data_IF_356918681099
#
_entry.id   IF_356918681099
#
_cell.length_a   1.000
_cell.length_b   1.000
_cell.length_c   1.000
_cell.angle_alpha   90.00
_cell.angle_beta   90.00
_cell.angle_gamma   90.00
#
_symmetry.space_group_name_H-M   'P 1'
#
loop_
_entity.id
_entity.type
_entity.pdbx_description
1 polymer ?
#
# COMPACT_ATOMS: atom_id res chain seq x y z
N UNK A 1 -44.70 32.83 26.43
CA UNK A 1 -43.32 31.42 26.60
C UNK A 1 -44.18 30.26 26.12
N UNK A 2 -44.24 29.58 25.07
CA UNK A 2 -44.88 28.58 24.67
C UNK A 2 -43.43 27.40 24.92
N UNK A 3 -43.52 26.71 25.82
CA UNK A 3 -42.91 25.50 25.85
C UNK A 3 -42.65 24.76 25.05
N UNK A 4 -41.62 24.19 23.96
CA UNK A 4 -41.28 23.31 22.72
C UNK A 4 -41.71 21.57 23.43
N UNK A 5 -42.58 20.77 22.93
CA UNK A 5 -42.82 19.51 23.27
C UNK A 5 -41.95 18.80 23.34
N UNK A 6 -41.34 17.58 23.89
CA UNK A 6 -40.65 16.83 23.57
C UNK A 6 -40.32 16.08 22.07
N UNK A 7 -39.62 16.68 21.86
CA UNK A 7 -39.61 15.00 20.31
C UNK A 7 -39.59 13.65 20.35
N UNK A 8 -40.12 13.02 19.51
CA UNK A 8 -40.26 11.82 19.67
C UNK A 8 -39.00 11.11 19.30
N UNK A 9 -39.51 9.05 19.78
CA UNK A 9 -38.24 8.49 19.73
C UNK A 9 -37.20 8.45 18.82
N UNK A 10 -38.08 8.65 17.46
CA UNK A 10 -37.11 8.89 16.41
C UNK A 10 -35.76 9.85 16.37
N UNK A 11 -35.89 10.54 17.01
CA UNK A 11 -34.18 11.72 17.11
C UNK A 11 -33.56 10.64 18.43
N UNK A 12 -33.82 10.07 19.19
CA UNK A 12 -33.13 9.13 19.64
C UNK A 12 -32.27 7.77 19.48
N UNK A 13 -32.73 7.38 18.62
CA UNK A 13 -32.52 6.52 17.53
C UNK A 13 -31.43 6.53 16.19
N UNK A 14 -30.80 7.72 15.47
CA UNK A 14 -30.32 8.27 14.89
C UNK A 14 -29.27 8.72 15.39
N UNK A 15 -28.84 8.84 16.86
CA UNK A 15 -27.44 9.50 17.76
C UNK A 15 -26.66 8.20 17.57
N UNK A 16 -26.71 6.95 18.08
CA UNK A 16 -26.06 6.03 18.37
C UNK A 16 -25.08 5.77 17.09
N UNK A 17 -25.98 5.87 15.86
CA UNK A 17 -25.31 5.45 14.41
C UNK A 17 -24.16 7.30 13.93
N UNK A 18 -24.27 8.08 14.15
CA UNK A 18 -23.95 9.02 14.18
C UNK A 18 -22.11 9.09 14.95
N UNK A 19 -22.78 8.91 16.44
CA UNK A 19 -21.62 8.41 17.05
C UNK A 19 -20.85 7.46 16.64
N UNK A 20 -21.26 6.15 16.47
CA UNK A 20 -20.47 5.53 15.88
C UNK A 20 -19.69 5.21 14.65
N UNK A 21 -20.42 6.36 13.78
CA UNK A 21 -19.84 6.91 12.46
C UNK A 21 -18.36 7.76 12.81
N UNK A 22 -18.53 8.46 14.15
CA UNK A 22 -17.78 9.73 14.71
C UNK A 22 -16.49 9.12 15.02
N UNK A 23 -16.95 7.65 16.11
CA UNK A 23 -15.61 7.11 16.44
C UNK A 23 -14.92 6.29 15.43
N UNK A 24 -15.64 5.52 14.49
CA UNK A 24 -14.66 5.09 13.04
C UNK A 24 -14.13 6.31 12.43
N UNK A 25 -14.53 7.54 12.40
CA UNK A 25 -13.50 8.22 11.54
C UNK A 25 -12.74 8.83 12.47
N UNK A 26 -12.94 8.72 13.77
CA UNK A 26 -11.28 9.43 14.53
C UNK A 26 -10.13 8.25 14.66
N UNK A 27 -10.87 7.27 14.78
CA UNK A 27 -9.83 5.70 14.61
C UNK A 27 -9.27 5.79 13.16
N UNK A 28 -9.48 5.98 12.33
CA UNK A 28 -9.07 6.20 10.79
C UNK A 28 -8.13 7.30 11.01
N UNK A 29 -8.54 8.02 11.47
CA UNK A 29 -7.42 9.94 11.18
C UNK A 29 -6.27 9.08 12.48
N UNK A 30 -6.21 8.32 13.51
CA UNK A 30 -5.65 8.18 13.89
C UNK A 30 -4.71 7.20 13.68
N UNK A 31 -4.94 6.11 13.06
CA UNK A 31 -4.42 4.99 12.05
C UNK A 31 -3.29 5.82 10.76
N UNK A 32 -4.03 6.57 9.94
CA UNK A 32 -3.04 7.33 9.21
C UNK A 32 -2.45 8.35 9.95
N UNK A 33 -2.31 9.18 10.60
CA UNK A 33 -1.32 9.68 11.71
C UNK A 33 0.10 8.37 11.65
N UNK A 34 -0.57 7.69 12.51
CA UNK A 34 0.55 6.97 12.33
C UNK A 34 1.47 5.95 11.58
N UNK A 35 0.48 5.86 10.13
CA UNK A 35 1.48 5.61 8.88
C UNK A 35 2.61 7.12 8.58
N UNK A 36 2.10 8.27 8.69
CA UNK A 36 2.97 9.73 8.49
C UNK A 36 3.59 9.61 9.32
N UNK A 37 3.41 8.80 10.39
CA UNK A 37 4.89 9.05 11.30
C UNK A 37 5.93 8.02 11.56
N UNK A 38 5.51 6.57 10.70
CA UNK A 38 6.24 5.74 10.34
C UNK A 38 7.58 5.68 9.83
N UNK A 39 7.95 4.42 10.31
CA UNK A 39 9.66 4.22 9.14
C UNK A 39 9.68 4.79 7.71
N UNK A 40 8.97 5.09 7.12
CA UNK A 40 9.20 5.71 5.69
C UNK A 40 9.93 7.06 5.55
N UNK A 41 10.22 7.98 6.87
CA UNK A 41 11.08 8.79 6.81
C UNK A 41 12.34 8.21 7.04
N UNK A 42 12.63 6.95 7.58
CA UNK A 42 14.16 6.35 7.93
C UNK A 42 14.89 5.90 6.84
N UNK A 43 13.67 4.91 6.07
CA UNK A 43 14.16 4.92 4.28
C UNK A 43 14.98 5.53 3.76
N UNK A 44 13.89 6.88 3.40
CA UNK A 44 14.51 7.63 2.19
C UNK A 44 16.04 8.16 2.86
N UNK A 45 16.24 7.91 3.97
CA UNK A 45 17.13 8.45 4.89
C UNK A 45 18.97 7.77 4.55
N UNK A 46 18.22 6.17 4.97
CA UNK A 46 19.27 5.28 4.39
C UNK A 46 19.56 4.58 2.59
N UNK A 47 18.36 5.37 2.51
CA UNK A 47 19.07 5.62 0.36
C UNK A 47 19.69 6.22 0.28
N UNK A 48 19.99 8.28 0.71
CA UNK A 48 20.40 8.79 0.89
C UNK A 48 21.90 8.49 1.54
N UNK A 49 22.13 7.76 2.38
CA UNK A 49 23.17 7.41 2.52
C UNK A 49 24.09 6.38 1.60
N UNK A 50 23.14 5.34 1.38
CA UNK A 50 23.73 4.31 0.42
C UNK A 50 23.88 5.12 -0.89
N UNK A 51 23.42 6.18 -1.44
CA UNK A 51 23.75 6.95 -2.68
C UNK A 51 25.34 7.55 -2.12
N UNK A 52 25.45 8.11 -0.86
CA UNK A 52 26.45 9.01 -1.06
C UNK A 52 27.72 7.85 -0.75
N UNK A 53 27.73 6.57 0.14
CA UNK A 53 28.65 5.81 -0.09
C UNK A 53 29.09 4.83 -1.36
N UNK A 54 28.07 4.97 -2.34
CA UNK A 54 28.24 4.42 -3.69
C UNK A 54 29.14 5.57 -4.57
N UNK A 55 28.72 6.81 -4.51
CA UNK A 55 29.63 7.52 -4.85
C UNK A 55 30.82 8.31 -4.15
N UNK A 56 31.24 8.07 -3.06
CA UNK A 56 32.80 7.96 -2.66
C UNK A 56 33.39 6.85 -2.92
N UNK A 57 33.13 5.28 -3.23
CA UNK A 57 33.58 4.40 -3.21
C UNK A 57 34.66 4.68 -4.45
N UNK A 58 34.95 5.56 -5.62
CA UNK A 58 35.43 5.14 -6.81
C UNK A 58 36.95 5.58 -6.37
N UNK A 59 37.04 6.48 -5.57
CA UNK A 59 38.44 6.74 -5.38
C UNK A 59 39.11 7.07 -4.10
N UNK A 60 39.75 6.25 -3.65
CA UNK A 60 41.11 6.33 -3.35
C UNK A 60 41.33 4.95 -2.28
N UNK A 61 42.51 4.75 -2.44
CA UNK A 61 43.27 3.29 -1.91
C UNK A 61 43.21 2.31 -2.97
N UNK A 62 43.60 2.01 -4.16
CA UNK A 62 45.29 1.44 -3.44
C UNK A 62 45.48 0.08 -3.57
N UNK A 63 45.42 -1.47 -4.66
CA UNK A 63 46.19 -2.12 -4.15
C UNK A 63 47.00 -2.59 -2.81
N UNK A 64 46.21 -3.86 -2.53
CA UNK A 64 47.17 -4.66 -1.91
C UNK A 64 46.82 -5.85 -1.79
N UNK A 65 46.88 -6.63 -2.84
CA UNK A 65 47.38 -8.11 -2.38
C UNK A 65 46.54 -8.91 -1.85
N UNK A 66 45.23 -9.16 -2.58
CA UNK A 66 44.27 -10.64 -1.76
C UNK A 66 44.21 -11.47 -3.01
N UNK A 67 45.17 -12.15 -3.18
CA UNK A 67 45.51 -13.38 -5.02
C UNK A 67 45.89 -14.38 -3.97
N UNK A 68 45.19 -14.64 -2.73
CA UNK A 68 45.84 -16.29 -2.16
C UNK A 68 44.09 -16.76 -1.77
N UNK A 69 43.45 -17.62 -2.52
CA UNK A 69 42.91 -18.62 -2.31
C UNK A 69 41.63 -19.10 -2.39
N UNK A 70 41.42 -18.72 -3.76
CA UNK A 70 40.35 -18.95 -4.57
C UNK A 70 40.08 -20.03 -5.87
N UNK A 71 41.34 -20.43 -6.28
CA UNK A 71 41.77 -21.15 -7.03
C UNK A 71 41.88 -22.56 -7.01
N UNK A 72 41.30 -23.18 -6.24
CA UNK A 72 41.09 -24.76 -6.01
C UNK A 72 39.18 -25.33 -5.88
N UNK A 73 38.47 -24.81 -6.45
CA UNK A 73 36.96 -25.72 -6.51
C UNK A 73 36.92 -26.15 -8.05
N UNK A 74 37.95 -27.17 -8.63
CA UNK A 74 37.42 -27.82 -9.87
C UNK A 74 35.89 -28.46 -9.43
N UNK A 75 34.83 -27.84 -10.10
CA UNK A 75 33.52 -28.85 -10.03
C UNK A 75 33.63 -28.83 -11.52
N UNK A 76 33.86 -30.06 -11.51
CA UNK A 76 33.55 -30.74 -12.83
C UNK A 76 32.17 -30.45 -13.63
N UNK A 77 32.04 -29.63 -14.29
CA UNK A 77 30.29 -29.30 -15.32
C UNK A 77 30.49 -30.11 -16.25
N UNK A 78 30.38 -31.25 -16.25
CA UNK A 78 30.37 -32.52 -17.08
C UNK A 78 28.77 -33.09 -16.86
N UNK A 79 27.77 -32.83 -16.40
CA UNK A 79 26.22 -32.58 -16.77
C UNK A 79 25.54 -31.71 -17.28
N UNK A 80 25.02 -31.42 -18.57
CA UNK A 80 24.23 -31.08 -19.67
C UNK A 80 23.14 -31.07 -18.73
N UNK A 81 22.77 -30.08 -17.54
CA UNK A 81 21.37 -29.70 -17.03
C UNK A 81 20.57 -28.77 -18.15
N UNK A 82 19.75 -29.22 -18.88
CA UNK A 82 19.22 -28.60 -19.93
C UNK A 82 18.05 -28.37 -19.10
N UNK A 83 18.12 -27.73 -18.33
CA UNK A 83 16.78 -27.60 -17.30
C UNK A 83 16.45 -26.44 -16.84
N UNK A 84 16.88 -25.38 -17.51
CA UNK A 84 15.95 -24.23 -17.29
C UNK A 84 14.29 -24.52 -17.16
N UNK A 85 13.99 -24.20 -16.17
CA UNK A 85 12.17 -24.51 -15.94
C UNK A 85 11.65 -23.68 -16.87
N UNK A 86 11.21 -23.85 -18.25
CA UNK A 86 10.42 -23.04 -18.94
C UNK A 86 9.01 -22.31 -18.40
N UNK A 87 9.72 -21.00 -18.55
CA UNK A 87 8.52 -20.46 -17.55
C UNK A 87 7.45 -20.62 -17.50
N UNK A 88 7.62 -20.17 -15.81
CA UNK A 88 6.57 -20.62 -14.60
C UNK A 88 5.48 -20.67 -15.25
N UNK A 89 4.29 -21.65 -15.52
CA UNK A 89 3.24 -21.57 -16.24
C UNK A 89 2.30 -21.28 -15.30
N UNK A 90 1.83 -19.71 -15.01
CA UNK A 90 0.71 -19.40 -13.98
C UNK A 90 -0.09 -20.39 -14.51
N UNK A 91 -0.75 -21.20 -13.08
CA UNK A 91 -1.93 -21.85 -13.15
C UNK A 91 -3.37 -21.22 -13.78
N UNK A 92 -4.43 -21.62 -13.39
CA UNK A 92 -5.74 -20.98 -14.10
C UNK A 92 -5.53 -19.96 -12.65
N UNK A 93 -6.13 -18.58 -13.68
CA UNK A 93 -6.20 -17.27 -13.09
C UNK A 93 -7.36 -16.20 -12.73
N UNK A 94 -8.80 -17.30 -13.47
CA UNK A 94 -9.61 -16.74 -13.48
C UNK A 94 -10.75 -16.24 -11.88
N UNK A 95 -9.87 -16.85 -10.82
CA UNK A 95 -10.77 -16.32 -9.67
C UNK A 95 -9.99 -15.17 -9.18
N UNK A 96 -8.99 -15.43 -9.52
CA UNK A 96 -8.35 -13.68 -9.52
C UNK A 96 -8.68 -12.46 -10.77
N UNK A 97 -9.25 -12.95 -12.16
CA UNK A 97 -10.02 -11.74 -12.90
C UNK A 97 -11.45 -11.69 -11.94
N UNK A 98 -11.91 -12.43 -11.78
CA UNK A 98 -13.28 -12.33 -11.20
C UNK A 98 -13.13 -11.14 -9.80
N UNK A 99 -12.08 -11.73 -9.16
CA UNK A 99 -11.85 -11.21 -8.04
C UNK A 99 -11.91 -9.13 -8.17
N UNK A 100 -10.90 -8.66 -9.85
CA UNK A 100 -10.56 -7.69 -9.59
C UNK A 100 -11.38 -7.11 -10.59
N UNK A 101 -12.17 -7.69 -11.39
CA UNK A 101 -13.50 -7.26 -12.06
C UNK A 101 -14.73 -6.98 -11.52
N UNK A 102 -14.94 -7.68 -10.06
CA UNK A 102 -15.47 -7.11 -8.79
C UNK A 102 -15.21 -5.78 -8.25
N UNK A 103 -14.26 -5.70 -8.04
CA UNK A 103 -13.76 -4.74 -7.57
C UNK A 103 -13.57 -3.43 -7.88
N UNK A 104 -13.14 -3.61 -9.24
CA UNK A 104 -13.82 -2.61 -10.53
C UNK A 104 -15.16 -1.86 -10.31
N UNK A 105 -16.43 -3.08 -10.47
CA UNK A 105 -17.43 -2.59 -10.03
C UNK A 105 -17.80 -2.11 -8.70
N UNK A 106 -17.09 -2.35 -7.45
CA UNK A 106 -17.30 -1.88 -6.47
C UNK A 106 -16.97 -0.09 -6.31
N UNK A 107 -15.68 -0.06 -6.95
CA UNK A 107 -15.18 1.13 -7.05
C UNK A 107 -15.79 2.48 -7.80
N UNK A 108 -16.38 1.72 -9.50
CA UNK A 108 -17.31 2.68 -10.18
C UNK A 108 -18.51 2.69 -9.81
N UNK A 109 -18.98 1.68 -8.98
CA UNK A 109 -20.15 2.22 -8.06
C UNK A 109 -20.67 3.33 -7.36
N UNK A 110 -19.17 3.12 -6.06
CA UNK A 110 -18.83 4.02 -5.43
C UNK A 110 -18.57 5.51 -5.89
N UNK A 111 -17.60 5.26 -6.80
CA UNK A 111 -17.55 7.16 -7.36
C UNK A 111 -18.55 7.87 -8.31
N UNK A 112 -19.72 6.84 -8.64
CA UNK A 112 -20.60 7.14 -9.06
C UNK A 112 -21.57 7.84 -8.43
N UNK A 113 -21.69 6.96 -6.87
CA UNK A 113 -22.59 7.88 -5.78
C UNK A 113 -22.22 9.42 -5.77
N UNK A 114 -20.85 9.04 -5.15
CA UNK A 114 -20.19 10.29 -4.80
C UNK A 114 -20.29 11.47 -5.84
N UNK A 115 -20.16 11.19 -7.06
CA UNK A 115 -20.18 12.13 -8.53
C UNK A 115 -21.17 12.66 -8.50
N UNK A 116 -22.66 11.75 -8.24
CA UNK A 116 -24.14 12.09 -7.82
C UNK A 116 -24.66 12.49 -7.20
N UNK A 117 -24.31 12.54 -5.58
CA UNK A 117 -24.08 13.24 -4.24
C UNK A 117 -23.54 14.60 -4.79
N UNK A 118 -22.39 15.15 -5.38
CA UNK A 118 -21.75 16.12 -4.91
C UNK A 118 -22.80 16.80 -6.63
N UNK A 119 -23.03 16.37 -7.08
CA UNK A 119 -23.96 17.15 -8.52
C UNK A 119 -25.26 17.33 -7.78
N UNK A 120 -26.19 16.71 -6.65
CA UNK A 120 -27.23 16.86 -6.11
C UNK A 120 -27.05 18.17 -4.90
N UNK A 121 -25.69 18.13 -4.14
CA UNK A 121 -25.36 19.08 -3.24
C UNK A 121 -25.23 20.56 -3.97
N UNK A 122 -24.62 20.88 -5.35
CA UNK A 122 -23.97 21.69 -6.34
C UNK A 122 -24.65 22.21 -7.36
N UNK A 123 -25.19 21.19 -7.69
CA UNK A 123 -25.86 21.89 -9.10
C UNK A 123 -27.19 21.94 -9.33
N UNK A 124 -27.60 22.04 -8.03
CA UNK A 124 -29.23 23.10 -8.14
C UNK A 124 -28.83 24.33 -8.57
N UNK A 125 -29.56 24.43 -9.92
CA UNK A 125 -29.56 25.94 -10.55
C UNK A 125 -31.66 25.90 -10.52
#
# INVERSE_FOLDING_TARGET
LKQPRPAGPAAAAAAPMADELSDLLREFDEVMEDFDRGPACQYEQHLEELKRKAGHSVYDSGIDELESDLNSSEEDLNTPANAYPSKAKLGDTQELEEFIADLDKVLEASLQLLLKGFSLLWGGK
#
